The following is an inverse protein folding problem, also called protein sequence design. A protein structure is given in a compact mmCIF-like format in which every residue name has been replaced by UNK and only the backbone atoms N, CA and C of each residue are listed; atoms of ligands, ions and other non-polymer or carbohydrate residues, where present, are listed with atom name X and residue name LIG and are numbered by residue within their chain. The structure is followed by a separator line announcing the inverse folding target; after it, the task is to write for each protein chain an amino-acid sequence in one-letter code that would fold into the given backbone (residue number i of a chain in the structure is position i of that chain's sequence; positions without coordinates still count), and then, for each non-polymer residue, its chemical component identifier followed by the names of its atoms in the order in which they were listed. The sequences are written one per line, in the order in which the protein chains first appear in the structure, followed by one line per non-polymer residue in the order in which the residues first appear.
data_IF_327293310225
#
_entry.id   IF_327293310225
#
_cell.length_a   1.000
_cell.length_b   1.000
_cell.length_c   1.000
_cell.angle_alpha   90.00
_cell.angle_beta   90.00
_cell.angle_gamma   90.00
#
_symmetry.space_group_name_H-M   'P 1'
#
loop_
_entity.id
_entity.type
_entity.pdbx_description
1 polymer ?
#
# COMPACT_ATOMS: atom_id res chain seq x y z
N UNK A 1 -27.75 7.12 -8.04
CA UNK A 1 -26.80 7.05 -8.93
C UNK A 1 -26.08 5.78 -9.35
N UNK A 2 -25.98 4.49 -10.29
CA UNK A 2 -25.89 3.24 -10.08
C UNK A 2 -24.17 3.58 -9.89
N UNK A 3 -23.47 2.67 -9.40
CA UNK A 3 -22.16 2.64 -8.70
C UNK A 3 -21.57 2.14 -10.10
N UNK A 4 -20.56 3.25 -10.90
CA UNK A 4 -19.87 2.45 -11.73
C UNK A 4 -18.95 0.94 -11.60
N UNK A 5 -19.16 0.00 -12.28
CA UNK A 5 -18.01 -0.94 -11.52
C UNK A 5 -16.96 -0.60 -11.66
N UNK A 6 -15.95 -0.67 -10.95
CA UNK A 6 -14.64 -0.67 -10.59
C UNK A 6 -13.90 -1.11 -11.72
N UNK A 7 -13.59 -0.54 -13.15
CA UNK A 7 -12.70 -1.17 -14.25
C UNK A 7 -11.47 -1.31 -13.67
N UNK A 8 -10.87 -2.13 -13.43
CA UNK A 8 -9.41 -2.68 -12.88
C UNK A 8 -8.71 -2.07 -13.70
N UNK A 9 -7.75 -1.17 -12.80
CA UNK A 9 -7.10 0.07 -12.87
C UNK A 9 -5.98 -0.25 -14.13
N UNK A 10 -5.33 -1.70 -13.86
CA UNK A 10 -4.59 -2.72 -14.53
C UNK A 10 -4.58 -2.53 -16.03
N UNK A 11 -5.80 -2.57 -16.20
CA UNK A 11 -6.09 -3.11 -17.78
C UNK A 11 -6.18 -1.79 -18.61
N UNK A 12 -5.70 -1.57 -19.77
CA UNK A 12 -5.78 -0.80 -20.61
C UNK A 12 -6.89 -0.37 -21.59
N UNK A 13 -7.21 0.97 -21.62
CA UNK A 13 -8.69 0.92 -22.21
C UNK A 13 -8.46 1.03 -23.63
N UNK A 14 -7.77 0.78 -24.46
CA UNK A 14 -7.70 0.60 -25.60
C UNK A 14 -7.52 -0.63 -26.38
N UNK A 15 -6.55 -1.53 -25.76
CA UNK A 15 -6.24 -2.83 -26.41
C UNK A 15 -6.33 -3.77 -25.39
N UNK A 16 -6.53 -3.52 -24.33
CA UNK A 16 -7.20 -4.59 -22.85
C UNK A 16 -6.15 -5.73 -22.49
N UNK A 17 -4.67 -5.04 -23.05
CA UNK A 17 -3.91 -5.61 -22.34
C UNK A 17 -3.61 -5.07 -20.68
N UNK A 18 -3.24 -6.05 -19.84
CA UNK A 18 -3.18 -5.69 -18.35
C UNK A 18 -1.56 -5.50 -18.07
N UNK A 19 -1.45 -3.96 -17.73
CA UNK A 19 -0.31 -3.71 -17.36
C UNK A 19 0.15 -4.08 -16.11
N UNK A 20 1.40 -5.01 -15.37
CA UNK A 20 1.67 -5.28 -14.02
C UNK A 20 2.12 -4.09 -13.55
N UNK A 21 2.63 -2.74 -13.38
CA UNK A 21 3.11 -1.88 -12.71
C UNK A 21 2.60 -0.61 -12.84
N UNK A 22 1.96 0.38 -12.34
CA UNK A 22 2.12 1.67 -12.65
C UNK A 22 3.38 2.23 -12.80
N UNK A 23 3.94 3.23 -13.72
CA UNK A 23 5.24 4.08 -13.82
C UNK A 23 5.43 4.90 -12.67
N UNK A 24 4.49 5.73 -12.47
CA UNK A 24 4.53 6.53 -11.34
C UNK A 24 2.81 6.38 -10.55
N UNK A 25 3.06 6.49 -9.40
CA UNK A 25 1.95 6.68 -8.09
C UNK A 25 2.54 7.93 -6.99
N UNK A 26 1.27 8.47 -7.33
CA UNK A 26 0.98 10.28 -6.28
C UNK A 26 -0.23 9.49 -5.28
N UNK A 27 -0.27 10.22 -4.50
CA UNK A 27 -1.33 10.42 -3.26
C UNK A 27 -1.99 11.37 -3.54
N UNK A 28 -3.54 11.27 -3.61
CA UNK A 28 -4.54 12.18 -2.91
C UNK A 28 -5.30 12.37 -2.30
N UNK A 29 -5.28 13.36 -1.03
CA UNK A 29 -5.50 13.13 0.19
C UNK A 29 -6.39 14.17 0.56
N UNK A 30 -7.94 13.62 0.71
CA UNK A 30 -8.93 14.62 0.97
C UNK A 30 -8.84 15.41 2.21
N UNK A 31 -9.39 16.79 2.39
CA UNK A 31 -9.06 17.72 3.47
C UNK A 31 -10.04 17.41 4.68
N UNK A 32 -11.24 16.45 4.05
CA UNK A 32 -12.55 16.62 4.82
C UNK A 32 -12.48 15.19 5.13
N UNK A 33 -12.34 14.99 6.73
CA UNK A 33 -12.55 13.62 7.24
C UNK A 33 -14.03 13.38 7.41
N UNK A 34 -14.27 11.98 6.87
CA UNK A 34 -15.01 11.31 7.30
C UNK A 34 -16.37 11.46 8.14
N UNK A 35 -17.90 11.47 8.56
CA UNK A 35 -18.52 11.65 9.23
C UNK A 35 -17.78 10.70 10.95
N UNK A 36 -16.52 9.78 10.65
CA UNK A 36 -16.22 9.24 11.50
C UNK A 36 -14.25 9.41 11.87
N UNK A 37 -14.06 10.96 11.59
CA UNK A 37 -13.14 11.18 11.67
C UNK A 37 -12.04 10.79 10.65
N UNK A 38 -12.39 9.92 9.98
CA UNK A 38 -11.43 9.70 8.99
C UNK A 38 -10.94 10.27 7.54
N UNK A 39 -9.42 10.52 7.34
CA UNK A 39 -9.31 10.96 6.44
C UNK A 39 -9.01 9.63 4.79
N UNK A 40 -9.46 10.27 3.79
CA UNK A 40 -9.31 9.17 2.71
C UNK A 40 -8.22 9.49 2.17
N UNK A 41 -7.15 8.56 1.50
CA UNK A 41 -5.85 8.43 0.69
C UNK A 41 -6.46 8.07 -0.51
N UNK A 42 -6.30 8.95 -1.72
CA UNK A 42 -6.69 7.71 -2.59
C UNK A 42 -5.43 7.65 -3.77
N UNK A 43 -4.71 6.41 -3.90
CA UNK A 43 -3.42 6.57 -4.49
C UNK A 43 -4.04 6.04 -5.48
N UNK A 44 -3.34 7.12 -7.02
CA UNK A 44 -3.58 7.36 -8.38
C UNK A 44 -2.22 6.50 -9.10
N UNK A 45 -2.61 6.06 -9.74
CA UNK A 45 -0.81 5.45 -10.65
C UNK A 45 -1.13 6.01 -12.57
N UNK A 46 -0.35 6.50 -12.84
CA UNK A 46 -0.16 6.01 -14.33
C UNK A 46 0.45 5.20 -14.97
N UNK A 47 -0.07 4.69 -15.71
CA UNK A 47 -0.27 3.23 -16.71
C UNK A 47 0.61 3.41 -18.18
N UNK A 48 1.69 3.30 -18.87
CA UNK A 48 1.65 3.15 -20.14
C UNK A 48 1.79 1.47 -20.57
N UNK A 49 0.74 1.17 -21.46
CA UNK A 49 0.44 -0.15 -22.22
C UNK A 49 1.54 -0.63 -22.87
N UNK A 50 2.43 -1.70 -22.59
CA UNK A 50 2.92 -2.49 -23.35
C UNK A 50 2.80 -2.98 -24.83
N UNK A 51 1.88 -3.08 -24.97
CA UNK A 51 1.63 -3.26 -26.00
C UNK A 51 1.34 -2.04 -27.22
N UNK A 52 0.21 -0.99 -26.91
CA UNK A 52 -0.35 -0.18 -27.89
C UNK A 52 0.64 1.23 -27.09
N UNK A 53 1.04 1.28 -26.61
CA UNK A 53 1.75 2.67 -25.93
C UNK A 53 0.84 3.40 -25.45
N UNK A 54 -0.55 3.11 -25.26
CA UNK A 54 -1.09 4.05 -24.66
C UNK A 54 -0.89 4.45 -23.33
N UNK A 55 -0.78 5.83 -22.53
CA UNK A 55 -0.97 5.95 -21.22
C UNK A 55 -2.08 6.40 -20.61
N UNK A 56 -2.88 5.82 -19.63
CA UNK A 56 -3.81 5.93 -18.73
C UNK A 56 -3.33 6.68 -17.27
N UNK A 57 -4.83 7.17 -16.95
CA UNK A 57 -4.31 7.25 -14.81
C UNK A 57 -5.75 6.31 -14.65
N UNK A 58 -5.67 5.73 -13.05
CA UNK A 58 -6.26 5.06 -13.05
C UNK A 58 -6.04 5.18 -11.05
N UNK A 59 -7.16 4.77 -10.53
CA UNK A 59 -7.25 4.56 -9.16
C UNK A 59 -6.60 3.03 -8.81
N UNK A 60 -5.47 3.07 -7.66
CA UNK A 60 -4.89 1.99 -7.78
C UNK A 60 -5.74 1.25 -6.54
N UNK A 61 -6.32 2.22 -5.35
CA UNK A 61 -6.25 2.18 -4.07
C UNK A 61 -6.98 3.07 -3.54
N UNK A 62 -8.23 2.81 -2.32
CA UNK A 62 -8.39 4.21 -1.79
C UNK A 62 -8.47 3.50 0.18
N UNK A 63 -7.66 4.60 0.64
CA UNK A 63 -7.17 4.08 1.70
C UNK A 63 -7.81 5.11 2.97
N UNK A 64 -9.13 4.81 4.03
CA UNK A 64 -9.56 5.03 5.26
C UNK A 64 -8.82 5.08 5.85
N UNK A 65 -7.94 6.56 6.29
CA UNK A 65 -7.25 6.46 7.87
C UNK A 65 -7.58 7.54 8.58
N UNK A 66 -7.96 7.25 9.68
CA UNK A 66 -8.74 8.14 11.03
C UNK A 66 -9.05 7.21 12.28
N UNK A 67 -9.73 8.14 13.65
CA UNK A 67 -10.71 7.46 13.99
C UNK A 67 -10.79 5.60 14.40
N UNK A 68 -9.53 5.73 15.02
CA UNK A 68 -9.28 3.99 15.81
C UNK A 68 -9.35 2.92 14.73
N UNK A 69 -9.89 3.15 13.65
CA UNK A 69 -9.30 2.03 12.11
C UNK A 69 -9.11 2.46 11.23
N UNK A 70 -8.19 1.53 10.24
CA UNK A 70 -8.09 1.63 9.00
C UNK A 70 -8.64 1.03 8.03
N UNK A 71 -9.16 1.22 6.99
CA UNK A 71 -9.98 0.60 6.58
C UNK A 71 -9.30 0.69 4.62
N UNK A 72 -9.06 -0.32 3.65
CA UNK A 72 -8.15 -0.75 2.75
C UNK A 72 -9.66 -1.16 1.90
N UNK A 73 -9.71 -0.49 0.84
CA UNK A 73 -10.39 -0.90 0.04
C UNK A 73 -9.85 -1.29 -1.02
N UNK A 74 -9.33 -2.76 -1.40
CA UNK A 74 -8.85 -3.10 -2.10
C UNK A 74 -10.05 -4.18 -3.21
N UNK A 75 -8.87 -4.67 -4.42
CA UNK A 75 -9.42 -5.89 -5.30
C UNK A 75 -10.16 -7.11 -4.38
N UNK A 76 -9.54 -7.64 -3.39
CA UNK A 76 -9.78 -8.65 -2.15
C UNK A 76 -11.09 -8.47 -0.96
N UNK A 77 -11.62 -7.28 -1.29
CA UNK A 77 -12.79 -6.72 0.04
C UNK A 77 -12.35 -5.88 0.61
N UNK A 78 -13.21 -5.39 1.24
CA UNK A 78 -12.91 -4.50 2.18
C UNK A 78 -11.94 -5.03 3.75
N UNK A 79 -10.84 -4.53 3.83
CA UNK A 79 -10.18 -5.06 4.93
C UNK A 79 -9.85 -3.76 6.15
N UNK A 80 -11.20 -4.00 6.83
CA UNK A 80 -10.98 -3.51 8.09
C UNK A 80 -9.91 -3.80 9.60
N UNK A 81 -8.73 -2.83 9.71
CA UNK A 81 -7.72 -2.45 11.10
C UNK A 81 -8.25 -2.02 11.91
N UNK A 82 -8.79 -2.55 13.25
CA UNK A 82 -9.14 -1.99 13.77
C UNK A 82 -8.00 -2.22 15.03
N UNK A 83 -7.59 -0.96 15.82
CA UNK A 83 -7.00 -0.18 16.81
C UNK A 83 -7.41 -1.22 17.85
N UNK A 84 -7.17 -2.37 18.64
CA UNK A 84 -7.32 -2.74 19.84
C UNK A 84 -6.11 -2.64 19.68
N UNK A 85 -5.98 -1.60 21.09
CA UNK A 85 -4.80 -1.02 21.97
C UNK A 85 -4.47 -2.24 22.59
N UNK A 86 -3.36 -2.49 22.29
CA UNK A 86 -2.93 -3.92 22.68
C UNK A 86 -1.03 -3.45 22.28
N UNK A 87 -0.45 -2.47 22.55
CA UNK A 87 1.07 -2.33 23.15
C UNK A 87 1.64 -3.86 22.89
N UNK A 88 2.58 -4.45 22.34
CA UNK A 88 3.56 -5.84 22.20
C UNK A 88 2.99 -6.57 21.15
N UNK A 89 3.58 -6.48 19.97
CA UNK A 89 4.70 -7.18 19.07
C UNK A 89 4.75 -6.70 17.28
N UNK A 90 6.36 -5.81 17.19
CA UNK A 90 6.53 -6.24 16.06
C UNK A 90 7.98 -5.06 15.95
N UNK A 91 8.66 -5.42 17.28
CA UNK A 91 10.23 -5.28 16.54
C UNK A 91 11.21 -6.19 17.87
N UNK A 92 10.98 -7.05 17.77
CA UNK A 92 12.58 -8.06 18.19
C UNK A 92 12.78 -8.74 16.62
N UNK A 93 14.01 -7.67 16.43
CA UNK A 93 14.89 -8.49 15.62
C UNK A 93 15.18 -9.81 15.45
N UNK A 94 15.73 -10.40 14.72
CA UNK A 94 16.49 -11.56 14.96
C UNK A 94 17.82 -11.24 15.73
N UNK A 95 18.09 -11.48 16.91
CA UNK A 95 19.20 -11.74 17.83
C UNK A 95 20.08 -12.84 17.44
N UNK A 96 21.10 -12.18 17.02
CA UNK A 96 22.25 -12.93 16.57
C UNK A 96 23.07 -12.49 17.78
N UNK A 97 22.92 -13.96 18.33
CA UNK A 97 24.09 -14.38 19.74
C UNK A 97 25.25 -14.19 18.97
N UNK A 98 26.18 -13.18 19.52
CA UNK A 98 27.52 -13.38 19.14
C UNK A 98 27.91 -13.50 20.59
N UNK A 99 28.37 -15.25 20.81
CA UNK A 99 28.87 -15.57 21.78
C UNK A 99 30.50 -14.87 21.42
N UNK A 100 30.56 -14.38 23.26
CA UNK A 100 32.07 -13.62 22.91
C UNK A 100 33.18 -13.97 23.58
N UNK A 101 32.92 -15.68 23.15
CA UNK A 101 34.04 -16.40 22.45
C UNK A 101 35.37 -16.64 21.83
N UNK A 102 34.73 -15.51 20.81
CA UNK A 102 35.15 -15.77 19.07
C UNK A 102 35.42 -14.06 18.89
N UNK A 103 36.49 -13.23 20.56
CA UNK A 103 36.91 -12.52 20.47
C UNK A 103 38.22 -11.70 21.52
N UNK A 104 39.22 -13.09 21.18
CA UNK A 104 40.19 -12.93 22.35
C UNK A 104 41.38 -14.28 21.91
N UNK A 105 41.54 -13.79 20.51
CA UNK A 105 42.49 -14.88 19.86
C UNK A 105 43.37 -13.92 18.89
N UNK A 106 42.87 -12.31 18.60
CA UNK A 106 44.25 -11.76 17.83
C UNK A 106 44.75 -10.32 18.65
N UNK A 107 45.17 -10.37 19.96
CA UNK A 107 46.51 -9.82 20.17
C UNK A 107 47.63 -10.21 20.58
N UNK A 108 48.26 -11.17 20.10
CA UNK A 108 49.52 -11.67 20.07
C UNK A 108 50.62 -11.31 18.81
N UNK A 109 51.08 -10.44 18.29
CA UNK A 109 52.16 -10.38 17.32
C UNK A 109 52.67 -9.26 17.20
#
# INVERSE_FOLDING_TARGET
MPKKKQIDPYVCPNCGTKAEKAQKTWQLVSPLPDSYGRITITVMGSFVCPNCGHKWKSVVSKIKAGGSSVEIEGKKGVKKIESKDSEEKANEGEVIELDLSDLDEDEEE
#
